data_IF_656599949332
#
_entry.id   IF_656599949332
#
_cell.length_a   1.000
_cell.length_b   1.000
_cell.length_c   1.000
_cell.angle_alpha   90.00
_cell.angle_beta   90.00
_cell.angle_gamma   90.00
#
_symmetry.space_group_name_H-M   'P 1'
#
loop_
_entity.id
_entity.type
_entity.pdbx_description
1 polymer ?
#
# COMPACT_ATOMS: atom_id res chain seq x y z
N UNK A 1 -4.80 15.04 -32.45
CA UNK A 1 -4.40 15.50 -31.43
C UNK A 1 -5.59 16.46 -30.42
N UNK A 2 -6.51 16.04 -29.70
CA UNK A 2 -7.29 15.99 -28.75
C UNK A 2 -6.35 16.47 -27.46
N UNK A 3 -6.61 17.72 -26.76
CA UNK A 3 -6.01 18.01 -26.16
C UNK A 3 -6.71 16.95 -25.09
N UNK A 4 -6.32 16.48 -23.66
CA UNK A 4 -6.86 16.25 -23.03
C UNK A 4 -7.37 17.18 -21.90
N UNK A 5 -8.51 17.33 -21.34
CA UNK A 5 -9.22 18.16 -20.94
C UNK A 5 -8.40 18.42 -19.39
N UNK A 6 -7.71 19.33 -19.30
CA UNK A 6 -7.49 19.72 -17.84
C UNK A 6 -8.67 19.15 -16.66
N UNK A 7 -9.00 17.70 -16.34
CA UNK A 7 -9.78 17.23 -15.23
C UNK A 7 -10.17 18.61 -14.10
N UNK A 8 -10.79 18.76 -13.68
CA UNK A 8 -11.07 19.48 -12.51
C UNK A 8 -10.75 18.71 -11.48
N UNK A 9 -10.01 19.45 -10.35
CA UNK A 9 -9.50 18.40 -9.48
C UNK A 9 -10.88 18.24 -8.67
N UNK A 10 -10.86 17.04 -8.56
CA UNK A 10 -12.21 16.10 -7.80
C UNK A 10 -12.12 16.47 -6.51
N UNK A 11 -13.01 17.26 -5.88
CA UNK A 11 -12.37 17.35 -4.02
C UNK A 11 -12.91 16.28 -3.72
N UNK A 12 -11.96 16.07 -1.67
CA UNK A 12 -12.40 15.02 -1.67
C UNK A 12 -13.94 14.71 -1.17
N UNK A 13 -15.06 15.19 -0.73
CA UNK A 13 -16.05 15.06 -0.37
C UNK A 13 -16.81 15.11 -1.79
N UNK A 14 -16.49 15.19 -3.06
CA UNK A 14 -17.22 14.54 -4.15
C UNK A 14 -16.76 13.03 -4.32
N UNK A 15 -15.58 12.86 -4.21
CA UNK A 15 -15.22 11.13 -4.27
C UNK A 15 -15.84 10.72 -3.30
N UNK A 16 -15.89 10.90 -1.86
CA UNK A 16 -16.73 10.25 -0.88
C UNK A 16 -17.76 10.14 -1.25
N UNK A 17 -18.43 10.79 -1.97
CA UNK A 17 -19.87 11.04 -2.10
C UNK A 17 -20.37 10.15 -3.52
N UNK A 18 -19.49 9.98 -4.27
CA UNK A 18 -19.22 8.73 -5.10
C UNK A 18 -18.75 7.74 -4.96
N UNK A 19 -18.04 6.98 -4.12
CA UNK A 19 -17.11 6.30 -3.42
C UNK A 19 -17.56 6.06 -1.92
N UNK A 20 -18.61 5.74 -1.34
CA UNK A 20 -18.76 5.33 0.03
C UNK A 20 -17.90 4.27 0.36
N UNK A 21 -17.55 4.39 1.40
CA UNK A 21 -16.96 2.62 2.34
C UNK A 21 -17.74 2.89 3.33
N UNK A 22 -19.03 2.17 3.81
CA UNK A 22 -19.67 2.18 4.46
C UNK A 22 -18.99 1.48 5.83
N UNK A 23 -18.31 -0.28 5.15
CA UNK A 23 -17.92 -0.92 6.39
C UNK A 23 -16.60 -0.52 6.95
N UNK A 24 -16.52 0.27 6.67
CA UNK A 24 -15.12 1.53 7.33
C UNK A 24 -15.43 2.40 8.55
N UNK A 25 -16.72 2.36 8.66
CA UNK A 25 -17.10 3.52 9.79
C UNK A 25 -17.17 2.87 10.51
N UNK A 26 -17.06 1.85 11.29
CA UNK A 26 -16.92 0.60 12.47
C UNK A 26 -14.93 0.82 12.42
N UNK A 27 -14.49 1.57 13.05
CA UNK A 27 -12.87 1.50 13.59
C UNK A 27 -12.61 0.45 14.40
N UNK A 28 -11.63 -0.35 14.21
CA UNK A 28 -11.10 -1.03 15.25
C UNK A 28 -9.74 -0.72 15.91
N UNK A 29 -8.93 -1.82 16.65
CA UNK A 29 -7.42 -1.15 17.35
C UNK A 29 -6.81 -1.56 16.63
N UNK A 30 -5.37 -0.88 16.12
CA UNK A 30 -4.18 -0.72 15.47
C UNK A 30 -2.92 -1.52 16.50
N UNK A 31 -2.13 -2.50 16.51
CA UNK A 31 -1.25 -2.75 17.04
C UNK A 31 -0.24 -1.77 16.74
N UNK A 32 0.43 -1.81 17.67
CA UNK A 32 1.57 -0.41 18.20
C UNK A 32 2.78 -1.07 17.20
N UNK A 33 3.21 -2.06 16.94
CA UNK A 33 4.89 -2.22 16.07
C UNK A 33 4.32 -1.76 15.12
N UNK A 34 3.45 -2.24 14.12
CA UNK A 34 3.14 -1.62 13.06
C UNK A 34 2.78 -0.06 13.04
N UNK A 35 2.16 0.55 13.62
CA UNK A 35 1.94 1.92 14.01
C UNK A 35 3.21 2.35 13.95
N UNK A 36 4.10 2.44 15.03
CA UNK A 36 6.21 2.41 14.89
C UNK A 36 6.45 2.21 13.76
N UNK A 37 6.68 1.21 13.00
CA UNK A 37 7.25 1.04 12.07
C UNK A 37 6.20 2.14 10.87
N UNK A 38 5.21 2.62 10.61
CA UNK A 38 5.01 3.05 9.48
C UNK A 38 5.23 4.50 9.77
N UNK A 39 4.59 5.37 11.42
CA UNK A 39 5.22 6.75 11.86
C UNK A 39 6.17 6.62 10.98
N UNK A 40 7.76 5.99 11.57
CA UNK A 40 8.98 6.20 10.83
C UNK A 40 8.99 5.96 9.48
N UNK A 41 8.09 4.95 8.95
CA UNK A 41 8.11 5.14 7.57
C UNK A 41 7.53 6.30 6.42
N UNK A 42 6.31 6.70 6.80
CA UNK A 42 5.59 7.83 6.19
C UNK A 42 6.00 9.02 6.86
N UNK A 43 6.21 9.47 8.06
CA UNK A 43 6.88 10.60 8.96
C UNK A 43 8.18 10.73 7.98
N UNK A 44 9.01 9.95 8.23
CA UNK A 44 10.40 9.84 7.39
C UNK A 44 10.36 10.30 5.98
N UNK A 45 9.88 9.57 4.92
CA UNK A 45 9.75 10.01 3.74
C UNK A 45 9.06 10.94 3.22
N UNK A 46 7.76 11.44 4.14
CA UNK A 46 7.52 13.00 3.87
C UNK A 46 8.40 14.18 3.76
N UNK A 47 9.30 14.09 5.27
CA UNK A 47 10.53 14.92 5.36
C UNK A 47 11.48 15.13 4.91
N UNK A 48 11.67 13.67 3.93
CA UNK A 48 12.66 13.90 3.07
C UNK A 48 12.33 14.43 2.01
N UNK A 49 11.35 14.69 1.45
CA UNK A 49 10.56 15.27 0.21
C UNK A 49 10.09 16.91 0.47
N UNK A 50 10.19 17.08 1.86
CA UNK A 50 9.78 18.76 2.18
C UNK A 50 10.88 19.61 2.79
N UNK A 51 11.39 18.88 3.69
CA UNK A 51 12.76 19.04 3.80
C UNK A 51 12.76 19.89 4.66
N UNK A 52 13.62 21.07 4.64
CA UNK A 52 13.49 22.13 5.82
C UNK A 52 11.94 22.97 5.72
N UNK A 53 10.87 22.91 5.37
CA UNK A 53 9.38 23.03 5.01
C UNK A 53 8.41 21.93 5.70
N UNK A 54 9.31 21.01 6.46
CA UNK A 54 8.50 20.45 7.45
C UNK A 54 7.55 21.00 8.62
N UNK A 55 6.51 20.94 7.92
CA UNK A 55 5.43 21.78 8.95
C UNK A 55 4.24 20.45 9.23
N UNK A 56 4.28 19.93 10.23
CA UNK A 56 3.05 19.16 10.51
C UNK A 56 1.53 20.21 10.65
N UNK A 57 1.83 20.80 10.77
CA UNK A 57 0.02 21.87 10.39
C UNK A 57 -0.53 21.13 9.39
N UNK A 58 0.58 21.23 8.20
CA UNK A 58 0.15 20.81 6.86
C UNK A 58 -0.89 19.16 6.65
N UNK A 59 -0.06 18.06 6.98
CA UNK A 59 -0.74 16.71 7.19
C UNK A 59 -1.86 16.97 8.06
N UNK A 60 -1.68 17.55 9.28
CA UNK A 60 -2.80 17.44 10.31
C UNK A 60 -4.35 18.14 9.90
N UNK A 61 -3.97 19.09 8.63
CA UNK A 61 -5.11 19.94 8.26
C UNK A 61 -5.81 19.15 7.42
N UNK A 62 -4.99 18.20 6.33
CA UNK A 62 -5.43 16.84 5.59
C UNK A 62 -6.10 15.81 6.79
N UNK A 63 -5.70 15.87 7.52
CA UNK A 63 -6.34 14.17 8.38
C UNK A 63 -7.33 14.73 8.85
N UNK A 64 -7.89 16.73 9.42
CA UNK A 64 -9.00 17.05 10.13
C UNK A 64 -10.09 16.87 8.78
N UNK A 65 -9.63 17.77 7.70
CA UNK A 65 -10.76 17.07 6.35
C UNK A 65 -10.81 15.48 6.28
N UNK A 66 -10.05 15.00 6.24
CA UNK A 66 -10.32 13.74 5.99
C UNK A 66 -11.69 12.99 6.73
N UNK A 67 -10.93 13.13 8.48
CA UNK A 67 -11.66 12.12 9.28
C UNK A 67 -13.19 13.40 9.50
N UNK A 68 -13.33 14.43 9.19
CA UNK A 68 -15.04 15.04 9.00
C UNK A 68 -15.62 14.50 7.90
N UNK A 69 -14.85 14.43 6.53
CA UNK A 69 -15.54 13.75 5.24
C UNK A 69 -15.78 12.70 5.30
N UNK A 70 -15.22 12.10 5.46
CA UNK A 70 -15.11 10.50 5.55
C UNK A 70 -15.96 9.53 6.75
N UNK A 71 -15.40 9.75 8.19
CA UNK A 71 -15.70 9.42 8.61
C UNK A 71 -17.21 9.98 9.95
N UNK A 72 -17.56 11.49 9.51
CA UNK A 72 -17.78 12.30 10.35
C UNK A 72 -17.58 12.57 11.40
N UNK A 73 -16.29 12.32 11.87
CA UNK A 73 -16.29 12.42 13.28
C UNK A 73 -15.31 13.55 13.51
N UNK A 74 -15.05 13.89 14.59
CA UNK A 74 -14.02 14.86 15.29
C UNK A 74 -12.57 14.28 15.42
N UNK A 75 -11.74 15.36 14.90
CA UNK A 75 -10.08 14.66 15.02
C UNK A 75 -9.57 14.43 16.36
N UNK A 76 -9.30 13.50 16.51
CA UNK A 76 -8.89 13.24 18.24
C UNK A 76 -7.84 14.39 18.48
N UNK A 77 -7.37 15.29 19.56
CA UNK A 77 -6.77 16.14 19.65
C UNK A 77 -5.03 15.50 20.01
N UNK A 78 -4.08 16.09 18.99
CA UNK A 78 -2.63 15.57 19.28
C UNK A 78 -2.39 14.49 18.23
N UNK A 79 -3.87 13.94 17.92
CA UNK A 79 -3.38 12.43 16.72
C UNK A 79 -2.27 12.49 15.61
N UNK A 80 -2.10 13.92 15.15
CA UNK A 80 -0.68 13.92 14.54
C UNK A 80 0.47 14.12 15.23
N UNK A 81 0.34 14.36 16.22
CA UNK A 81 1.33 14.93 17.03
C UNK A 81 2.42 13.62 17.14
N UNK A 82 1.25 12.65 18.06
CA UNK A 82 1.72 11.15 18.48
C UNK A 82 2.01 10.79 17.16
N UNK A 83 1.59 11.01 16.27
CA UNK A 83 2.16 9.93 15.11
C UNK A 83 3.36 10.20 14.83
N UNK A 84 3.38 11.14 14.62
CA UNK A 84 4.56 12.47 14.18
C UNK A 84 6.23 11.98 15.56
N UNK A 85 5.61 12.15 16.54
CA UNK A 85 6.78 11.50 17.60
C UNK A 85 6.74 10.44 18.24
N UNK A 86 5.83 9.23 17.44
CA UNK A 86 5.55 7.87 17.79
C UNK A 86 5.23 7.46 19.41
N UNK A 87 4.55 8.57 19.44
CA UNK A 87 3.81 8.43 21.07
C UNK A 87 2.22 7.88 20.95
N UNK A 88 2.10 7.29 22.09
CA UNK A 88 0.47 6.94 22.02
C UNK A 88 -0.12 6.40 21.41
N UNK A 89 0.52 5.19 20.65
CA UNK A 89 0.17 4.59 19.22
C UNK A 89 -0.65 3.43 19.42
N UNK A 90 -0.95 2.69 20.89
CA UNK A 90 -1.57 2.07 21.44
C UNK A 90 -3.33 2.63 21.08
N UNK A 91 -3.27 4.06 21.02
CA UNK A 91 -4.84 4.28 21.19
C UNK A 91 -5.24 4.43 19.88
N UNK A 92 -4.70 4.38 18.63
CA UNK A 92 -4.65 4.94 17.36
C UNK A 92 -5.43 3.73 16.89
N UNK A 93 -6.82 4.13 16.28
CA UNK A 93 -7.89 2.85 15.15
C UNK A 93 -7.69 3.00 14.00
N UNK A 94 -8.10 2.40 13.06
CA UNK A 94 -7.81 1.85 12.16
C UNK A 94 -8.00 3.21 11.32
N UNK A 95 -9.63 3.82 11.35
CA UNK A 95 -9.86 5.10 10.44
C UNK A 95 -9.22 6.09 10.82
N UNK A 96 -8.17 6.38 12.30
CA UNK A 96 -7.45 7.73 12.44
C UNK A 96 -5.98 6.97 11.77
N UNK A 97 -5.71 5.87 11.40
CA UNK A 97 -4.53 5.71 10.82
C UNK A 97 -4.65 5.58 8.94
N UNK A 98 -5.82 5.32 8.66
CA UNK A 98 -6.60 5.65 7.48
C UNK A 98 -6.09 7.15 7.00
N UNK A 99 -6.85 7.90 7.69
CA UNK A 99 -6.47 9.58 7.77
C UNK A 99 -5.27 9.76 8.28
N UNK A 100 -4.26 9.45 8.68
CA UNK A 100 -2.99 9.83 8.91
C UNK A 100 -2.31 9.41 7.92
N UNK A 101 -2.44 8.65 6.77
CA UNK A 101 -2.16 7.95 5.55
C UNK A 101 -2.27 8.50 4.66
N UNK A 102 -3.92 9.28 4.48
CA UNK A 102 -4.04 10.15 3.49
C UNK A 102 -3.40 11.26 3.86
N UNK A 103 -3.25 12.10 4.66
CA UNK A 103 -3.09 13.37 4.88
C UNK A 103 -1.61 13.19 5.23
N UNK A 104 -0.86 12.41 5.53
CA UNK A 104 1.25 12.73 4.82
C UNK A 104 1.13 12.12 3.58
N UNK A 105 0.29 11.36 2.95
CA UNK A 105 1.00 10.89 1.40
C UNK A 105 0.45 12.00 -0.06
N UNK A 106 -1.15 13.13 0.81
CA UNK A 106 -1.53 14.21 0.69
C UNK A 106 -0.10 14.65 0.40
N UNK A 107 -0.17 15.26 1.59
CA UNK A 107 0.91 16.35 1.57
C UNK A 107 2.05 16.01 0.92
N UNK A 108 3.01 15.19 0.94
CA UNK A 108 3.89 14.51 -0.06
C UNK A 108 4.10 14.87 -1.91
N UNK A 109 2.69 14.02 -1.90
CA UNK A 109 2.37 14.12 -3.57
C UNK A 109 1.88 15.75 -3.96
N UNK A 110 1.28 16.76 -2.89
CA UNK A 110 1.41 17.97 -3.43
C UNK A 110 2.87 18.71 -3.33
N UNK A 111 3.25 18.61 -2.50
CA UNK A 111 4.91 19.04 -2.55
C UNK A 111 5.53 18.49 -3.57
N UNK A 112 5.20 17.18 -4.01
CA UNK A 112 6.15 17.06 -5.27
C UNK A 112 5.67 17.39 -6.68
N UNK A 113 4.27 17.97 -6.52
CA UNK A 113 3.95 18.57 -7.85
C UNK A 113 4.37 20.22 -7.94
N UNK A 114 4.92 20.92 -6.90
CA UNK A 114 5.56 21.97 -7.06
C UNK A 114 7.31 21.97 -7.15
N UNK A 115 7.89 20.21 -7.07
CA UNK A 115 9.34 20.53 -7.48
C UNK A 115 9.29 19.91 -8.43
N UNK A 116 8.71 18.89 -9.38
CA UNK A 116 8.87 17.86 -10.86
C UNK A 116 7.86 18.70 -11.60
N UNK A 117 8.51 18.31 -12.90
CA UNK A 117 7.42 18.60 -14.15
C UNK A 117 6.60 17.87 -14.00
N UNK A 118 5.08 18.18 -14.33
CA UNK A 118 4.13 17.28 -14.84
C UNK A 118 3.97 15.77 -15.46
N UNK A 119 4.70 15.60 -16.31
CA UNK A 119 5.13 14.31 -17.05
C UNK A 119 5.53 13.54 -16.37
N UNK A 120 6.78 13.88 -15.02
CA UNK A 120 7.27 12.87 -14.12
C UNK A 120 6.70 13.00 -13.29
N UNK A 121 5.68 13.88 -12.52
CA UNK A 121 5.02 13.65 -11.21
C UNK A 121 4.45 12.45 -11.32
N UNK A 122 4.18 11.37 -11.81
CA UNK A 122 3.19 9.99 -11.69
C UNK A 122 4.33 9.27 -11.14
N UNK A 123 5.66 9.26 -11.61
CA UNK A 123 6.92 8.68 -11.25
C UNK A 123 7.26 9.00 -10.10
N UNK A 124 7.12 9.96 -9.76
CA UNK A 124 7.75 10.43 -8.62
C UNK A 124 7.09 10.66 -7.26
N UNK A 125 5.68 10.59 -7.40
CA UNK A 125 5.16 9.51 -6.52
C UNK A 125 4.86 8.57 -5.80
N UNK A 126 5.02 7.67 -7.51
CA UNK A 126 5.23 6.17 -7.03
C UNK A 126 6.67 6.15 -6.48
N UNK A 127 7.82 6.77 -6.58
CA UNK A 127 8.70 6.54 -6.15
C UNK A 127 8.70 7.02 -4.76
N UNK A 128 7.66 7.63 -4.28
CA UNK A 128 8.02 7.81 -3.01
C UNK A 128 6.66 6.99 -2.57
N UNK A 129 6.54 6.13 -3.15
CA UNK A 129 5.35 5.07 -1.96
C UNK A 129 6.41 3.76 -2.01
N UNK A 130 7.08 3.63 -3.37
CA UNK A 130 7.96 3.25 -2.80
C UNK A 130 9.48 2.60 -1.61
N UNK A 131 9.65 3.94 -1.32
CA UNK A 131 10.50 4.15 0.04
C UNK A 131 9.77 4.57 0.85
N UNK A 132 8.34 4.60 1.04
CA UNK A 132 7.53 4.15 2.13
C UNK A 132 7.60 2.61 2.35
N UNK A 133 7.69 2.11 1.15
CA UNK A 133 7.45 0.43 1.67
C UNK A 133 8.42 -0.20 1.88
N UNK A 134 9.52 -0.21 1.30
CA UNK A 134 10.99 -0.42 1.12
C UNK A 134 11.55 -0.04 2.49
N UNK A 135 10.73 1.22 3.50
CA UNK A 135 11.54 1.24 4.80
C UNK A 135 10.82 0.97 5.90
N UNK A 136 9.48 0.57 5.38
CA UNK A 136 8.60 -0.36 6.48
C UNK A 136 8.97 -1.61 6.16
N UNK A 137 9.06 -2.26 5.21
CA UNK A 137 9.49 -3.62 5.32
C UNK A 137 11.15 -4.41 5.54
N UNK A 138 11.97 -3.20 5.64
CA UNK A 138 13.24 -3.05 6.30
C UNK A 138 13.55 -3.74 7.65
N UNK A 139 12.46 -2.35 8.60
CA UNK A 139 12.03 -3.25 10.18
C UNK A 139 10.66 -3.96 10.15
N UNK A 140 10.38 -4.28 9.43
CA UNK A 140 9.39 -6.03 9.35
C UNK A 140 10.39 -6.69 9.18
N UNK A 141 10.76 -6.52 8.19
CA UNK A 141 11.87 -8.08 8.10
C UNK A 141 12.96 -8.33 9.07
N UNK A 142 13.21 -7.04 10.20
CA UNK A 142 14.46 -7.74 11.12
C UNK A 142 13.30 -7.59 12.33
N UNK A 143 12.04 -7.02 12.67
CA UNK A 143 11.45 -7.54 13.91
C UNK A 143 10.78 -9.08 13.83
N UNK A 144 10.34 -9.81 12.13
CA UNK A 144 10.11 -10.92 12.29
C UNK A 144 11.01 -11.61 11.73
N UNK A 145 12.15 -11.34 11.79
CA UNK A 145 13.68 -12.06 11.20
C UNK A 145 13.28 -13.19 10.22
N UNK A 146 12.83 -12.40 9.03
CA UNK A 146 12.46 -12.79 7.99
C UNK A 146 13.53 -13.58 7.14
N UNK A 147 13.43 -15.21 6.79
CA UNK A 147 14.52 -16.01 5.93
C UNK A 147 14.16 -15.97 4.60
N UNK A 148 14.30 -14.93 3.62
CA UNK A 148 14.05 -14.98 2.63
C UNK A 148 15.27 -15.10 1.85
N UNK A 149 14.87 -15.97 0.67
CA UNK A 149 16.07 -16.71 -0.37
C UNK A 149 16.70 -15.34 -1.19
N UNK A 150 17.92 -15.67 -1.54
CA UNK A 150 18.37 -14.58 -2.65
C UNK A 150 17.81 -14.97 -4.16
N UNK A 151 17.05 -15.64 -4.41
CA UNK A 151 16.67 -16.22 -5.87
C UNK A 151 15.67 -17.16 -5.96
N UNK A 152 14.80 -17.26 -6.66
CA UNK A 152 13.39 -18.43 -6.89
C UNK A 152 13.93 -19.39 -7.64
N UNK A 153 15.11 -20.09 -7.42
CA UNK A 153 15.37 -21.65 -8.49
C UNK A 153 15.19 -22.56 -8.02
N UNK A 154 14.77 -23.12 -7.08
CA UNK A 154 14.19 -24.18 -6.53
C UNK A 154 12.77 -24.23 -5.05
N UNK A 155 12.22 -25.44 -5.37
CA UNK A 155 11.03 -25.54 -4.44
C UNK A 155 11.22 -24.88 -3.14
N UNK A 156 12.35 -25.71 -2.55
CA UNK A 156 13.27 -24.95 -1.10
C UNK A 156 12.96 -23.36 -1.06
N UNK A 157 13.58 -22.28 -2.35
CA UNK A 157 13.44 -21.55 -1.99
C UNK A 157 12.01 -20.85 -2.05
N UNK A 158 11.15 -21.06 -2.72
CA UNK A 158 10.08 -20.96 -2.85
C UNK A 158 9.35 -21.44 -1.90
N UNK A 159 9.57 -22.59 -0.74
CA UNK A 159 9.03 -22.53 0.19
C UNK A 159 9.43 -21.48 1.50
N UNK A 160 10.49 -21.54 1.44
CA UNK A 160 11.26 -19.88 2.46
C UNK A 160 10.01 -18.88 2.15
N UNK A 161 10.40 -18.56 0.79
CA UNK A 161 9.39 -17.24 0.52
C UNK A 161 7.81 -17.03 1.17
N UNK A 162 7.02 -18.39 0.94
CA UNK A 162 5.92 -18.63 1.34
C UNK A 162 5.71 -18.37 2.68
N UNK A 163 6.68 -18.90 3.46
CA UNK A 163 6.55 -18.94 4.84
C UNK A 163 7.15 -17.54 5.40
N UNK A 164 8.03 -16.70 4.93
CA UNK A 164 7.88 -15.64 4.72
C UNK A 164 6.31 -14.63 4.28
N UNK A 165 5.99 -14.81 3.34
CA UNK A 165 4.77 -14.32 3.06
C UNK A 165 3.41 -14.36 4.26
N UNK A 166 3.58 -15.67 4.69
CA UNK A 166 2.70 -16.06 5.87
C UNK A 166 3.03 -15.38 7.21
N UNK A 167 4.07 -15.09 7.21
CA UNK A 167 4.64 -14.02 8.97
C UNK A 167 4.39 -13.09 8.67
N UNK A 168 4.47 -12.33 7.40
CA UNK A 168 4.13 -10.70 7.14
C UNK A 168 2.72 -10.91 6.84
N UNK A 169 2.09 -11.89 6.56
CA UNK A 169 0.55 -11.66 6.10
C UNK A 169 -0.09 -12.25 8.42
N UNK A 170 0.18 -12.58 9.17
CA UNK A 170 -0.19 -13.31 10.06
C UNK A 170 0.20 -11.87 11.10
N UNK A 171 1.45 -11.14 10.28
CA UNK A 171 2.08 -9.97 11.44
C UNK A 171 0.25 -9.07 11.11
N UNK A 172 0.25 -8.58 9.83
CA UNK A 172 -0.76 -7.48 9.44
C UNK A 172 -1.94 -7.65 9.79
N UNK A 173 -2.64 -9.20 9.61
CA UNK A 173 -3.64 -9.38 10.48
C UNK A 173 -3.63 -9.12 12.03
N UNK A 174 -2.72 -9.72 12.66
CA UNK A 174 -2.61 -9.47 13.84
C UNK A 174 -2.15 -8.21 14.44
N UNK A 175 -2.03 -7.38 13.35
CA UNK A 175 -1.44 -5.65 14.28
C UNK A 175 -2.52 -4.84 13.70
N UNK A 176 -4.36 -5.49 13.05
CA UNK A 176 -5.47 -4.96 12.30
C UNK A 176 -4.88 -3.90 11.55
N UNK A 177 -4.17 -4.15 10.47
CA UNK A 177 -3.69 -3.73 9.36
C UNK A 177 -4.54 -4.06 8.33
N UNK A 178 -4.90 -5.66 8.87
CA UNK A 178 -6.43 -6.11 7.54
C UNK A 178 -6.79 -6.55 8.84
N UNK A 179 -7.75 -6.40 8.60
CA UNK A 179 -9.03 -6.40 9.45
C UNK A 179 -9.26 -8.39 9.70
N UNK A 180 -9.02 -9.24 8.83
CA UNK A 180 -9.89 -10.68 9.42
C UNK A 180 -9.15 -11.52 8.19
N UNK A 181 -8.40 -11.30 6.68
CA UNK A 181 -7.79 -12.00 6.15
C UNK A 181 -6.61 -11.24 4.98
N UNK A 182 -5.98 -12.09 5.41
CA UNK A 182 -4.57 -12.18 4.17
C UNK A 182 -4.38 -13.32 3.44
N UNK A 183 -4.57 -13.58 2.04
CA UNK A 183 -3.90 -14.78 1.35
C UNK A 183 -2.93 -14.44 -0.36
N UNK A 184 -1.49 -15.01 0.07
CA UNK A 184 -0.74 -14.69 -1.22
C UNK A 184 -0.59 -16.13 -2.10
N UNK A 185 -1.57 -16.16 -3.23
CA UNK A 185 -1.94 -17.42 -3.46
C UNK A 185 -1.28 -17.80 -5.04
N UNK A 186 -0.22 -18.69 -5.39
CA UNK A 186 0.36 -19.13 -6.69
C UNK A 186 -0.48 -19.77 -7.52
N UNK A 187 -1.36 -20.14 -6.74
CA UNK A 187 -2.55 -21.32 -7.48
C UNK A 187 -3.40 -20.09 -8.22
N UNK A 188 -3.41 -20.29 -9.46
CA UNK A 188 -4.36 -18.84 -10.67
C UNK A 188 -4.72 -19.55 -11.03
N UNK A 189 -6.17 -19.19 -11.61
CA UNK A 189 -7.64 -19.76 -12.83
C UNK A 189 -7.97 -18.33 -12.47
N UNK A 190 -7.83 -17.31 -13.47
CA UNK A 190 -8.73 -16.46 -13.48
C UNK A 190 -8.67 -15.81 -15.39
N UNK A 191 -9.60 -15.22 -15.78
CA UNK A 191 -9.48 -14.31 -16.81
C UNK A 191 -9.43 -12.73 -16.65
N UNK A 192 -8.32 -12.29 -17.36
CA UNK A 192 -7.35 -10.81 -17.24
C UNK A 192 -7.09 -10.31 -18.44
N UNK A 193 -7.47 -9.77 -18.94
CA UNK A 193 -7.20 -9.14 -20.32
C UNK A 193 -7.80 -9.46 -21.78
N UNK A 194 -8.62 -10.27 -21.16
CA UNK A 194 -9.31 -11.10 -22.26
C UNK A 194 -8.61 -12.59 -22.55
N UNK A 195 -8.17 -12.84 -21.41
CA UNK A 195 -6.54 -13.90 -21.65
C UNK A 195 -7.21 -14.98 -20.38
N UNK A 196 -7.13 -16.49 -20.19
CA UNK A 196 -7.53 -17.37 -19.23
C UNK A 196 -5.74 -17.51 -18.65
N UNK A 197 -5.43 -17.72 -17.69
CA UNK A 197 -4.19 -17.45 -17.06
C UNK A 197 -4.84 -18.67 -16.03
N UNK A 198 -3.75 -19.77 -16.24
CA UNK A 198 -3.95 -20.90 -15.62
C UNK A 198 -2.54 -21.35 -15.12
N UNK A 199 -2.18 -21.28 -13.52
CA UNK A 199 -1.03 -21.82 -13.42
C UNK A 199 -1.60 -22.55 -11.57
N UNK A 200 -0.59 -23.77 -11.73
CA UNK A 200 -0.19 -24.53 -9.62
C UNK A 200 0.45 -23.97 -9.56
N UNK A 201 0.25 -23.10 -8.16
CA UNK A 201 1.35 -23.25 -7.35
C UNK A 201 3.04 -24.26 -7.22
N UNK A 202 2.41 -24.86 -7.85
CA UNK A 202 3.71 -26.13 -6.97
C UNK A 202 4.61 -25.82 -8.63
N UNK A 203 4.27 -25.18 -9.79
CA UNK A 203 5.06 -24.79 -10.84
C UNK A 203 5.96 -23.65 -11.18
N UNK A 204 5.53 -23.24 -9.71
CA UNK A 204 6.01 -21.53 -9.59
C UNK A 204 7.61 -21.32 -10.00
N UNK A 205 8.61 -22.27 -9.13
CA UNK A 205 9.94 -22.32 -9.39
C UNK A 205 10.48 -22.47 -11.17
N UNK A 206 9.64 -23.59 -10.93
CA UNK A 206 9.54 -23.86 -12.51
C UNK A 206 8.99 -22.77 -13.99
N UNK A 207 8.35 -22.29 -13.84
CA UNK A 207 7.88 -20.96 -14.69
C UNK A 207 9.08 -20.09 -14.84
N UNK A 208 9.27 -19.07 -12.96
CA UNK A 208 10.27 -17.73 -13.16
C UNK A 208 11.28 -18.49 -13.97
N UNK A 209 11.65 -19.97 -13.97
CA UNK A 209 13.39 -20.41 -14.83
C UNK A 209 12.90 -20.57 -16.06
N UNK A 210 11.79 -21.07 -16.47
CA UNK A 210 11.47 -21.80 -17.95
C UNK A 210 10.89 -20.28 -18.34
N UNK A 211 9.51 -19.56 -18.28
CA UNK A 211 9.20 -18.98 -19.07
C UNK A 211 9.45 -17.30 -18.63
N UNK A 212 10.12 -17.27 -17.80
CA UNK A 212 10.65 -15.93 -16.40
C UNK A 212 9.45 -15.65 -16.22
N UNK A 213 8.44 -15.85 -16.54
CA UNK A 213 7.24 -14.94 -15.81
C UNK A 213 6.05 -16.25 -14.79
N UNK A 214 5.52 -15.70 -14.04
CA UNK A 214 4.92 -16.51 -12.99
C UNK A 214 3.58 -15.33 -12.34
N UNK A 215 2.58 -16.23 -11.97
CA UNK A 215 1.38 -14.73 -11.63
C UNK A 215 1.30 -15.48 -9.56
N UNK A 216 0.46 -14.51 -9.25
CA UNK A 216 -0.06 -14.86 -8.07
C UNK A 216 -1.79 -14.00 -7.65
N UNK A 217 -1.69 -14.22 -7.15
CA UNK A 217 -3.01 -13.79 -6.73
C UNK A 217 -3.21 -13.21 -4.80
N UNK A 218 -2.90 -12.09 -4.27
CA UNK A 218 -3.11 -11.50 -3.32
C UNK A 218 -4.85 -11.30 -2.77
N UNK A 219 -4.70 -11.60 -1.60
CA UNK A 219 -6.05 -11.23 -1.65
C UNK A 219 -6.01 -10.72 0.64
N UNK A 220 -6.54 -9.26 0.35
CA UNK A 220 -6.76 -8.47 1.65
C UNK A 220 -8.38 -8.07 1.90
N UNK A 221 -8.83 -9.00 3.18
CA UNK A 221 -10.23 -8.99 4.55
C UNK A 221 -9.71 -6.90 4.97
N UNK A 222 -10.66 -6.41 4.40
CA UNK A 222 -10.64 -5.11 4.67
C UNK A 222 -9.45 -4.13 5.23
N UNK A 223 -8.22 -4.04 4.04
CA UNK A 223 -7.06 -3.07 4.26
C UNK A 223 -7.53 -1.76 4.90
N UNK A 224 -6.78 -1.78 5.71
CA UNK A 224 -7.64 -0.39 6.75
C UNK A 224 -7.24 0.64 5.90
N UNK A 225 -6.49 1.14 4.70
CA UNK A 225 -6.43 1.82 4.07
C UNK A 225 -6.80 2.01 2.55
N UNK A 226 -8.11 0.96 2.83
CA UNK A 226 -8.46 1.15 1.17
C UNK A 226 -9.57 2.17 0.50
N UNK A 227 -10.26 2.93 1.70
CA UNK A 227 -10.96 4.26 1.81
C UNK A 227 -9.69 5.09 1.40
N UNK A 228 -8.37 5.24 1.70
CA UNK A 228 -7.77 6.26 1.44
C UNK A 228 -7.36 6.14 0.17
N UNK A 229 -6.66 4.90 -0.29
CA UNK A 229 -6.07 4.47 -1.57
C UNK A 229 -7.31 5.33 -2.43
N UNK A 230 -8.28 5.04 -2.83
CA UNK A 230 -9.07 5.36 -3.53
C UNK A 230 -9.39 6.57 -3.68
N UNK A 231 -9.66 7.79 -2.51
CA UNK A 231 -9.85 8.89 -2.38
C UNK A 231 -8.60 9.53 -2.83
N UNK A 232 -7.05 9.19 -2.95
CA UNK A 232 -5.59 9.69 -3.19
C UNK A 232 -5.38 9.42 -4.69
N UNK A 233 -5.99 8.26 -5.42
CA UNK A 233 -6.48 7.99 -6.50
C UNK A 233 -7.52 9.22 -7.34
N UNK A 234 -8.29 9.20 -6.90
CA UNK A 234 -9.52 9.92 -7.59
C UNK A 234 -9.04 11.65 -7.55
N UNK A 235 -8.41 11.96 -6.45
CA UNK A 235 -8.23 13.66 -6.35
C UNK A 235 -7.19 13.67 -6.53
N UNK A 236 -5.90 12.89 -6.43
CA UNK A 236 -4.33 13.37 -6.83
C UNK A 236 -3.79 12.47 -8.10
N UNK A 237 -4.72 11.18 -8.89
CA UNK A 237 -4.09 10.26 -9.64
C UNK A 237 -2.98 9.29 -9.55
N UNK A 238 -2.57 9.68 -7.99
CA UNK A 238 -1.66 8.19 -7.32
C UNK A 238 -2.51 7.80 -6.10
N UNK A 239 -2.37 6.20 -5.90
CA UNK A 239 -2.68 5.94 -4.36
C UNK A 239 -1.65 5.40 -3.49
N UNK A 240 -1.79 5.52 -2.38
CA UNK A 240 -0.78 5.57 -1.11
C UNK A 240 -0.88 3.91 -1.17
N UNK A 241 0.25 2.96 -1.89
CA UNK A 241 -0.04 1.59 -2.58
C UNK A 241 1.05 0.62 -1.01
N UNK A 242 1.10 1.55 -0.08
CA UNK A 242 2.38 0.72 0.88
C UNK A 242 2.31 -0.68 1.33
N UNK A 243 1.04 -1.12 1.42
CA UNK A 243 0.81 -2.72 1.79
C UNK A 243 1.58 -4.15 0.11
N UNK A 244 0.61 -3.09 -1.02
CA UNK A 244 1.58 -3.54 -2.18
C UNK A 244 2.88 -3.41 -2.17
N UNK A 245 3.34 -1.97 -1.93
CA UNK A 245 5.32 -2.05 -1.99
C UNK A 245 5.90 -2.77 -0.92
N UNK A 246 5.21 -3.46 0.38
CA UNK A 246 6.11 -4.31 0.96
C UNK A 246 6.30 -5.74 0.44
N UNK A 247 5.11 -6.18 0.03
CA UNK A 247 5.12 -7.51 -0.66
C UNK A 247 6.46 -6.78 -2.21
N UNK A 248 6.46 -6.00 -2.98
CA UNK A 248 7.23 -6.12 -4.01
C UNK A 248 8.56 -5.74 -3.48
N UNK A 249 9.12 -5.32 -2.27
CA UNK A 249 10.86 -5.48 -1.79
C UNK A 249 10.28 -6.48 -1.22
N UNK A 250 9.26 -7.39 -0.18
CA UNK A 250 9.88 -9.43 -0.48
C UNK A 250 10.36 -9.83 -1.26
N UNK A 251 9.87 -10.05 -2.52
CA UNK A 251 9.99 -10.07 -3.32
C UNK A 251 11.38 -9.88 -4.40
N UNK A 252 11.75 -8.57 -4.32
CA UNK A 252 12.90 -8.10 -4.71
C UNK A 252 14.21 -8.53 -3.87
N UNK A 253 13.88 -8.50 -2.54
CA UNK A 253 14.91 -9.72 -1.81
C UNK A 253 15.46 -10.83 -2.17
N UNK A 254 14.37 -11.93 -2.31
CA UNK A 254 14.00 -12.56 -3.16
C UNK A 254 14.36 -13.08 -4.43
N UNK A 255 15.33 -11.89 -5.40
CA UNK A 255 15.60 -12.01 -6.53
C UNK A 255 14.32 -11.78 -7.61
N UNK A 256 13.47 -11.14 -7.49
CA UNK A 256 12.25 -11.10 -8.58
C UNK A 256 12.15 -9.50 -8.40
N UNK A 257 11.07 -9.29 -9.90
CA UNK A 257 10.39 -8.43 -10.08
C UNK A 257 8.81 -8.71 -9.80
N UNK A 258 8.28 -8.68 -8.27
CA UNK A 258 6.65 -8.39 -8.66
C UNK A 258 5.93 -6.73 -8.51
N UNK A 259 4.91 -7.27 -9.36
CA UNK A 259 3.96 -5.70 -8.94
C UNK A 259 2.60 -6.42 -9.85
N UNK A 260 1.24 -5.85 -9.12
CA UNK A 260 0.06 -6.06 -9.71
C UNK A 260 0.09 -5.70 -11.38
N UNK A 261 -0.75 -6.51 -11.89
CA UNK A 261 -0.51 -7.07 -13.69
C UNK A 261 -1.88 -5.33 -14.18
N UNK A 262 -2.14 -4.52 -13.29
CA UNK A 262 -3.04 -3.66 -13.52
C UNK A 262 -2.64 -2.14 -12.74
N UNK A 263 -2.21 -1.09 -13.35
CA UNK A 263 -1.75 -0.31 -11.86
C UNK A 263 -3.07 -0.10 -11.39
N UNK A 264 -3.76 -0.49 -9.95
CA UNK A 264 -4.20 -0.39 -9.20
C UNK A 264 -5.46 0.02 -9.39
N UNK A 265 -6.87 -0.44 -10.29
CA UNK A 265 -8.23 0.41 -10.03
C UNK A 265 -8.76 0.38 -8.76
N UNK A 266 -8.68 0.83 -7.44
CA UNK A 266 -9.24 0.45 -6.62
C UNK A 266 -10.71 0.28 -6.43
N UNK A 267 -11.26 1.24 -7.58
CA UNK A 267 -12.64 1.28 -7.65
C UNK A 267 -13.39 -0.04 -7.93
N UNK A 268 -12.76 -0.97 -8.80
CA UNK A 268 -13.35 -2.24 -8.71
C UNK A 268 -13.44 -3.05 -7.78
N UNK A 269 -12.95 -3.31 -6.38
CA UNK A 269 -12.73 -4.45 -5.55
C UNK A 269 -14.35 -3.97 -4.78
N UNK A 270 -14.51 -5.09 -3.67
CA UNK A 270 -16.20 -5.02 -3.02
C UNK A 270 -15.50 -4.59 -1.69
N UNK A 271 -15.65 -4.04 -1.32
CA UNK A 271 -15.47 -3.59 0.41
C UNK A 271 -14.50 -4.37 1.06
N UNK A 272 -15.14 -5.64 1.29
CA UNK A 272 -14.41 -6.69 2.22
C UNK A 272 -13.86 -7.45 1.82
N UNK A 273 -13.30 -7.26 0.36
CA UNK A 273 -12.14 -8.11 -0.02
C UNK A 273 -11.87 -7.72 -1.38
N UNK A 274 -10.09 -7.31 -1.23
CA UNK A 274 -9.62 -6.63 -2.50
C UNK A 274 -8.55 -7.94 -2.82
N UNK A 275 -8.69 -8.16 -3.78
CA UNK A 275 -8.01 -9.30 -4.92
C UNK A 275 -7.28 -8.68 -5.78
N UNK A 276 -5.70 -8.88 -5.86
CA UNK A 276 -4.92 -8.21 -6.92
C UNK A 276 -4.16 -9.27 -7.41
N UNK A 277 -4.38 -9.32 -8.76
CA UNK A 277 -3.40 -10.32 -9.99
C UNK A 277 -1.90 -10.05 -10.14
N UNK A 278 -0.99 -10.31 -9.10
CA UNK A 278 0.66 -9.71 -9.64
C UNK A 278 0.93 -10.84 -10.52
N UNK A 279 2.17 -10.12 -11.41
CA UNK A 279 2.75 -10.46 -12.13
C UNK A 279 4.55 -10.41 -11.36
N UNK A 280 5.31 -11.77 -11.59
CA UNK A 280 6.23 -12.15 -11.15
C UNK A 280 7.45 -12.49 -11.55
N UNK A 281 8.23 -11.35 -11.91
CA UNK A 281 9.88 -11.80 -12.84
C UNK A 281 10.88 -11.91 -12.15
N UNK A 282 11.74 -12.49 -12.82
CA UNK A 282 12.84 -12.76 -12.57
C UNK A 282 13.79 -11.02 -12.36
N UNK A 283 14.71 -10.90 -11.58
CA UNK A 283 15.68 -9.48 -11.24
C UNK A 283 15.77 -9.09 -12.52
N UNK A 284 16.39 -10.05 -13.06
CA UNK A 284 17.66 -10.36 -14.31
C UNK A 284 16.71 -10.51 -15.55
N UNK A 285 15.36 -10.68 -15.77
CA UNK A 285 14.72 -10.86 -16.91
C UNK A 285 14.34 -8.83 -17.70
N UNK A 286 14.72 -8.72 -18.56
CA UNK A 286 14.69 -7.60 -19.45
C UNK A 286 13.01 -7.54 -19.72
#
# INVERSE_FOLDING_TARGET
MTAKSSAAETSLANVVAAHPYPDYAAWWPMGADFLDMMADAIVGEWRNVVADHADPAVPAAYVDEYIRTVYARALRPGLVDDFVAASNLDAIQSGEFDALSYGFFRAAFEALAEQVDATALGGARRAFTQRVGRRFFAQLAAHLALDLPATLHSDADVARLCAAIDRVGAFLVAQGYLRDHFAFTFDVDVEHAGRVIHQDGATLAARLHDDGLAFALYEMGYPAILPSAVYLFHTLGEAQHHSSRTIEELFARAGCRASETDDFDPTGYPSDMVVELWEIRPADAA
#
